data_IF_588607547080
#
_entry.id   IF_588607547080
#
_cell.length_a   1.000
_cell.length_b   1.000
_cell.length_c   1.000
_cell.angle_alpha   90.00
_cell.angle_beta   90.00
_cell.angle_gamma   90.00
#
_symmetry.space_group_name_H-M   'P 1'
#
loop_
_entity.id
_entity.type
_entity.pdbx_description
1 polymer ?
#
# COMPACT_ATOMS: atom_id res chain seq x y z
N UNK A 1 15.74 -34.47 28.80
CA UNK A 1 14.38 -34.65 28.70
C UNK A 1 14.30 -33.43 28.10
N UNK A 2 13.90 -33.25 27.00
CA UNK A 2 13.06 -32.06 26.33
C UNK A 2 12.11 -31.54 26.16
N UNK A 3 11.68 -30.11 26.88
CA UNK A 3 10.78 -29.16 27.06
C UNK A 3 10.07 -29.17 25.15
N UNK A 4 8.69 -29.81 25.29
CA UNK A 4 8.17 -28.84 24.24
C UNK A 4 7.49 -27.94 24.69
N UNK A 5 7.78 -26.55 23.99
CA UNK A 5 6.83 -25.57 24.05
C UNK A 5 5.62 -25.80 23.25
N UNK A 6 4.20 -25.75 24.32
CA UNK A 6 3.08 -26.03 23.63
C UNK A 6 2.99 -24.37 23.08
N UNK A 7 2.33 -24.74 21.58
CA UNK A 7 2.15 -23.16 20.68
C UNK A 7 1.37 -22.19 21.19
N UNK A 8 1.57 -21.02 21.69
CA UNK A 8 0.87 -20.20 22.04
C UNK A 8 -0.39 -19.85 20.83
N UNK A 9 -1.54 -19.88 20.80
CA UNK A 9 -2.40 -19.43 19.84
C UNK A 9 -2.66 -17.95 20.04
N UNK A 10 -1.99 -17.10 19.37
CA UNK A 10 -2.63 -15.47 19.75
C UNK A 10 -3.98 -15.69 18.80
N UNK A 11 -5.25 -14.86 19.10
CA UNK A 11 -6.27 -14.75 18.47
C UNK A 11 -6.14 -13.44 17.57
N UNK A 12 -6.04 -14.20 15.64
CA UNK A 12 -5.59 -13.15 14.90
C UNK A 12 -7.02 -12.59 14.69
N UNK A 13 -7.41 -11.59 15.16
CA UNK A 13 -8.38 -10.41 14.36
C UNK A 13 -8.07 -9.82 12.94
N UNK A 14 -8.75 -10.14 12.21
CA UNK A 14 -9.21 -9.73 10.69
C UNK A 14 -9.01 -8.30 10.48
N UNK A 15 -9.61 -7.67 11.43
CA UNK A 15 -9.33 -6.27 11.65
C UNK A 15 -7.97 -5.56 12.00
N UNK A 16 -7.66 -6.16 12.33
CA UNK A 16 -5.78 -5.74 12.72
C UNK A 16 -4.59 -5.82 11.45
N UNK A 17 -4.94 -6.55 10.53
CA UNK A 17 -4.20 -6.51 9.25
C UNK A 17 -4.99 -6.24 8.09
N UNK A 18 -6.30 -6.07 7.58
CA UNK A 18 -6.83 -5.67 6.73
C UNK A 18 -6.70 -3.67 6.68
N UNK A 19 -6.63 -3.53 5.10
CA UNK A 19 -6.07 -2.05 4.43
C UNK A 19 -7.63 -1.28 5.40
N UNK A 20 -7.30 -0.08 5.62
CA UNK A 20 -8.11 0.56 6.35
C UNK A 20 -8.58 1.60 5.10
N UNK A 21 -10.42 0.89 4.72
CA UNK A 21 -11.24 1.27 3.41
C UNK A 21 -11.77 2.15 3.61
N UNK A 22 -12.69 3.63 2.80
CA UNK A 22 -13.15 4.17 3.09
C UNK A 22 -14.24 4.46 1.82
N UNK A 23 -15.15 3.82 2.22
CA UNK A 23 -16.36 4.02 1.11
C UNK A 23 -16.03 2.68 0.45
N UNK A 24 -15.37 1.47 0.83
CA UNK A 24 -14.60 1.02 0.06
C UNK A 24 -13.67 1.20 -0.76
N UNK A 25 -12.66 2.38 -0.82
CA UNK A 25 -11.66 2.85 -1.67
C UNK A 25 -10.53 2.60 -0.76
N UNK A 26 -9.07 2.55 -0.59
CA UNK A 26 -8.06 2.54 0.29
C UNK A 26 -7.91 3.80 0.59
N UNK A 27 -7.33 3.96 1.52
CA UNK A 27 -7.37 5.84 2.56
C UNK A 27 -6.91 6.48 1.52
N UNK A 28 -5.38 6.27 1.50
CA UNK A 28 -4.88 7.22 0.22
C UNK A 28 -5.22 7.37 -0.89
N UNK A 29 -6.02 6.60 -2.09
CA UNK A 29 -6.93 7.19 -2.74
C UNK A 29 -8.06 7.91 -2.89
N UNK A 30 -8.57 7.46 -1.75
CA UNK A 30 -9.96 7.98 -1.32
C UNK A 30 -9.98 9.59 -0.83
N UNK A 31 -8.43 9.77 -0.50
CA UNK A 31 -8.10 11.05 0.41
C UNK A 31 -7.73 12.03 -0.93
N UNK A 32 -7.07 11.19 -1.50
CA UNK A 32 -6.21 12.15 -3.24
C UNK A 32 -7.54 12.66 -4.01
N UNK A 33 -8.73 11.75 -3.87
CA UNK A 33 -9.31 11.54 -4.95
C UNK A 33 -11.10 12.87 -4.61
N UNK A 34 -10.89 12.73 -3.23
CA UNK A 34 -11.43 14.37 -2.24
C UNK A 34 -10.86 15.39 -1.95
N UNK A 35 -9.54 15.13 -1.94
CA UNK A 35 -8.71 17.02 -1.87
C UNK A 35 -8.71 17.31 -3.28
N UNK A 36 -8.59 16.48 -4.31
CA UNK A 36 -9.17 17.22 -5.81
C UNK A 36 -10.32 17.78 -6.25
N UNK A 37 -11.23 17.01 -5.64
CA UNK A 37 -12.57 17.13 -5.66
C UNK A 37 -13.02 18.38 -5.07
N UNK A 38 -12.35 18.13 -3.70
CA UNK A 38 -12.64 19.76 -3.03
C UNK A 38 -11.86 21.13 -3.71
N UNK A 39 -10.18 20.83 -3.79
CA UNK A 39 -9.95 22.21 -4.43
C UNK A 39 -10.42 22.25 -5.91
N UNK A 40 -10.84 21.19 -6.77
CA UNK A 40 -11.12 21.94 -8.22
C UNK A 40 -12.80 22.14 -8.36
N UNK A 41 -13.82 22.29 -7.21
CA UNK A 41 -15.15 22.46 -7.20
C UNK A 41 -14.75 23.66 -6.35
N UNK A 42 -14.48 23.68 -5.14
CA UNK A 42 -14.70 24.88 -4.60
C UNK A 42 -13.80 26.15 -4.74
N UNK A 43 -11.92 25.79 -5.03
CA UNK A 43 -11.76 27.02 -5.34
C UNK A 43 -11.87 27.77 -7.11
N UNK A 44 -12.05 26.49 -8.21
CA UNK A 44 -11.90 26.59 -9.34
C UNK A 44 -13.76 26.39 -10.04
N UNK A 45 -14.67 26.15 -9.51
CA UNK A 45 -15.69 25.84 -9.24
C UNK A 45 -16.09 25.14 -10.64
N UNK A 46 -15.36 24.39 -10.49
CA UNK A 46 -15.22 23.34 -11.94
C UNK A 46 -15.80 22.34 -11.71
N UNK A 47 -17.47 22.12 -11.87
CA UNK A 47 -18.61 21.55 -11.32
C UNK A 47 -18.94 20.49 -11.93
N UNK A 48 -18.15 20.54 -13.88
CA UNK A 48 -17.82 18.73 -14.43
C UNK A 48 -17.20 18.16 -13.42
N UNK A 49 -15.95 18.55 -12.17
CA UNK A 49 -14.89 17.42 -11.83
C UNK A 49 -15.74 16.71 -11.19
N UNK A 50 -17.15 16.69 -10.18
CA UNK A 50 -17.85 16.05 -9.46
C UNK A 50 -17.81 14.48 -10.29
N UNK A 51 -18.40 15.17 -11.92
CA UNK A 51 -18.81 13.09 -12.30
C UNK A 51 -17.42 12.89 -12.50
N UNK A 52 -15.92 13.55 -12.87
CA UNK A 52 -14.97 12.81 -13.00
C UNK A 52 -14.78 12.17 -11.67
N UNK A 53 -14.72 12.49 -10.62
CA UNK A 53 -14.41 12.25 -9.31
C UNK A 53 -15.06 11.05 -8.56
N UNK A 54 -16.54 11.16 -9.28
CA UNK A 54 -17.82 10.03 -8.87
C UNK A 54 -17.06 8.66 -9.35
N UNK A 55 -16.60 8.51 -10.93
CA UNK A 55 -16.47 7.70 -11.78
C UNK A 55 -14.77 7.10 -11.48
N UNK A 56 -13.99 7.96 -11.18
CA UNK A 56 -12.51 7.41 -10.17
C UNK A 56 -13.14 6.82 -8.68
N UNK A 57 -13.66 7.57 -7.91
CA UNK A 57 -14.18 6.92 -6.84
C UNK A 57 -15.00 5.36 -7.01
N UNK A 58 -16.04 5.53 -7.97
CA UNK A 58 -16.77 3.83 -8.55
C UNK A 58 -15.57 3.37 -9.11
N UNK A 59 -14.93 3.20 -9.98
CA UNK A 59 -13.90 3.12 -10.59
C UNK A 59 -12.67 2.10 -9.59
N UNK A 60 -12.36 2.84 -8.73
CA UNK A 60 -11.29 2.42 -7.61
C UNK A 60 -12.20 1.28 -6.54
N UNK A 61 -13.03 1.60 -6.47
CA UNK A 61 -13.79 0.61 -5.72
C UNK A 61 -14.49 -0.57 -5.91
N UNK A 62 -14.58 -0.60 -7.22
CA UNK A 62 -14.87 -2.00 -8.11
C UNK A 62 -13.48 -3.12 -7.83
N UNK A 63 -12.08 -2.07 -8.25
CA UNK A 63 -10.87 -3.15 -8.44
C UNK A 63 -10.44 -2.81 -6.21
N UNK A 64 -11.13 -2.15 -6.09
CA UNK A 64 -10.40 -2.87 -4.13
C UNK A 64 -11.49 -3.64 -4.05
N UNK A 65 -12.59 -3.96 -4.68
CA UNK A 65 -13.92 -4.77 -4.55
C UNK A 65 -12.90 -6.72 -4.93
N UNK A 66 -12.33 -6.23 -5.96
CA UNK A 66 -11.97 -7.76 -6.33
C UNK A 66 -10.68 -8.16 -5.64
N UNK A 67 -9.38 -7.34 -5.24
CA UNK A 67 -8.28 -7.69 -4.39
C UNK A 67 -8.18 -7.00 -3.41
N UNK A 68 -8.42 -7.52 -1.77
CA UNK A 68 -8.19 -6.97 -0.45
C UNK A 68 -6.36 -6.90 -0.38
N UNK A 69 -5.73 -7.78 -1.29
CA UNK A 69 -4.35 -7.43 -0.80
C UNK A 69 -3.02 -6.71 -1.79
N UNK A 70 -4.40 -6.28 -2.73
CA UNK A 70 -3.48 -5.53 -3.56
C UNK A 70 -2.10 -4.33 -3.27
N UNK A 71 -2.93 -3.70 -2.28
CA UNK A 71 -1.90 -2.56 -1.64
C UNK A 71 -0.74 -3.20 -0.49
N UNK A 72 -1.22 -4.26 0.43
CA UNK A 72 -0.42 -5.36 0.93
C UNK A 72 0.97 -5.48 0.17
N UNK A 73 0.75 -6.09 -0.73
CA UNK A 73 1.72 -6.68 -2.23
C UNK A 73 2.02 -5.36 -2.84
N UNK A 74 1.81 -4.25 -3.19
CA UNK A 74 2.50 -3.12 -3.80
C UNK A 74 3.29 -2.82 -2.62
N UNK A 75 3.11 -2.40 -1.45
CA UNK A 75 3.81 -1.70 -0.39
C UNK A 75 4.85 -2.69 0.06
N UNK A 76 4.57 -4.08 0.04
CA UNK A 76 5.84 -5.04 0.37
C UNK A 76 6.85 -4.97 -0.82
N UNK A 77 6.52 -4.85 -2.28
CA UNK A 77 7.43 -4.52 -3.12
C UNK A 77 8.05 -3.16 -3.47
N UNK A 78 6.98 -2.25 -2.80
CA UNK A 78 7.86 -1.17 -2.93
C UNK A 78 8.32 -0.78 -1.69
N UNK A 79 8.33 -1.34 -1.08
CA UNK A 79 9.75 -1.60 0.25
C UNK A 79 10.42 -2.88 0.04
N UNK A 80 10.37 -3.18 -0.64
CA UNK A 80 11.57 -4.78 -0.72
C UNK A 80 12.21 -4.56 -1.97
N UNK A 81 11.77 -3.40 -2.02
CA UNK A 81 13.02 -3.14 -4.00
C UNK A 81 14.31 -3.32 -3.96
N UNK A 82 15.40 -3.66 -3.21
CA UNK A 82 16.63 -3.86 -2.82
C UNK A 82 16.40 -5.52 -2.85
N UNK A 83 15.48 -6.08 -2.05
CA UNK A 83 15.98 -7.11 -1.06
C UNK A 83 15.88 -8.19 -2.17
N UNK A 84 15.57 -8.47 -3.43
CA UNK A 84 14.74 -9.30 -4.12
C UNK A 84 15.78 -9.14 -5.70
N UNK A 85 16.30 -7.86 -5.60
CA UNK A 85 17.05 -7.48 -7.09
C UNK A 85 18.65 -8.49 -6.70
N UNK A 86 18.93 -8.91 -8.01
CA UNK A 86 20.55 -9.45 -8.10
C UNK A 86 21.44 -8.91 -8.58
N UNK A 87 21.12 -7.25 -8.49
CA UNK A 87 22.70 -6.77 -8.43
C UNK A 87 22.78 -5.73 -7.77
N UNK A 88 23.54 -5.29 -7.13
CA UNK A 88 23.73 -4.03 -6.09
C UNK A 88 24.25 -2.82 -7.01
N UNK A 89 22.87 -1.97 -6.48
CA UNK A 89 23.08 -0.78 -6.67
C UNK A 89 23.52 0.54 -5.59
N UNK A 90 24.38 1.38 -6.59
CA UNK A 90 24.97 2.62 -5.63
C UNK A 90 23.73 3.36 -4.88
N UNK A 91 22.66 3.68 -5.15
CA UNK A 91 21.37 4.37 -4.84
C UNK A 91 20.58 3.97 -4.11
N UNK A 92 20.17 2.70 -3.67
CA UNK A 92 19.21 2.59 -3.12
C UNK A 92 19.30 3.28 -1.47
N UNK A 93 18.08 4.18 -2.04
CA UNK A 93 17.73 4.96 -0.48
C UNK A 93 16.56 3.84 0.40
N UNK A 94 16.03 3.27 -0.37
CA UNK A 94 14.85 2.16 0.09
C UNK A 94 14.92 0.46 0.47
N UNK A 95 14.51 -0.09 1.24
CA UNK A 95 14.75 -1.80 0.87
C UNK A 95 16.14 -2.51 1.10
N UNK A 96 17.07 -1.65 2.29
CA UNK A 96 18.12 -1.85 1.90
C UNK A 96 18.34 -3.53 2.30
N UNK A 97 19.22 -4.32 1.55
CA UNK A 97 19.17 -5.84 1.41
C UNK A 97 19.90 -5.77 3.06
N UNK A 98 19.45 -7.34 3.35
CA UNK A 98 19.75 -7.53 4.71
C UNK A 98 21.75 -7.64 5.05
N UNK A 99 22.01 -7.29 6.23
CA UNK A 99 23.50 -7.27 6.58
C UNK A 99 23.98 -9.07 6.13
N UNK A 100 25.34 -8.30 5.46
CA UNK A 100 25.98 -10.01 5.03
C UNK A 100 25.71 -10.12 3.33
N UNK A 101 24.61 -9.64 2.72
CA UNK A 101 24.19 -9.81 1.15
C UNK A 101 24.72 -8.51 0.32
N UNK A 102 25.82 -8.25 0.66
CA UNK A 102 26.37 -7.30 -0.28
C UNK A 102 26.30 -5.65 -0.38
N UNK A 103 25.07 -6.00 1.37
CA UNK A 103 24.62 -4.09 1.47
C UNK A 103 25.94 -3.01 1.08
N UNK A 104 25.30 -1.95 0.03
CA UNK A 104 26.28 -0.67 0.31
C UNK A 104 27.71 -1.22 -0.44
N UNK A 105 27.62 -2.34 -1.30
CA UNK A 105 28.56 -3.02 -2.14
C UNK A 105 28.57 -1.71 -3.49
N UNK A 106 29.62 -1.33 -4.09
CA UNK A 106 28.74 -0.88 -5.81
C UNK A 106 29.53 -1.87 -6.43
N UNK A 107 29.35 -2.17 -7.56
CA UNK A 107 29.51 -3.02 -8.65
C UNK A 107 30.73 -2.37 -9.39
#
# INVERSE_FOLDING_TARGET
MSVRSAGRLSPCYSCLWEPLLIAGVEKPFAIVNATLAIALVGDLHFYGWLGVALLIHGFLRHITADDPFMRQIYARYNRQADSYDPWPHAGSGRGKRPAGWGRGLVC
#
